data_IF_531010013257
#
_entry.id   IF_531010013257
#
_cell.length_a   1.000
_cell.length_b   1.000
_cell.length_c   1.000
_cell.angle_alpha   90.00
_cell.angle_beta   90.00
_cell.angle_gamma   90.00
#
_symmetry.space_group_name_H-M   'P 1'
#
loop_
_entity.id
_entity.type
_entity.pdbx_description
1 polymer ?
#
# COMPACT_ATOMS: atom_id res chain seq x y z
N UNK A 1 30.68 -54.86 49.84
CA UNK A 1 30.07 -54.39 50.99
C UNK A 1 28.81 -54.67 51.24
N UNK A 2 28.18 -55.42 49.96
CA UNK A 2 26.56 -55.87 49.41
C UNK A 2 26.34 -57.19 49.98
N UNK A 3 27.76 -58.01 50.21
CA UNK A 3 27.53 -58.99 50.59
C UNK A 3 27.08 -59.93 52.10
N UNK A 4 26.35 -58.63 52.64
CA UNK A 4 25.79 -59.34 53.86
C UNK A 4 24.39 -58.49 54.17
N UNK A 5 24.05 -57.97 53.12
CA UNK A 5 22.75 -57.38 53.38
C UNK A 5 21.83 -58.61 52.87
N UNK A 6 20.20 -58.41 53.71
CA UNK A 6 19.65 -58.98 53.30
C UNK A 6 19.17 -59.39 51.83
N UNK A 7 18.85 -60.87 51.28
CA UNK A 7 18.53 -60.33 49.71
C UNK A 7 17.28 -59.45 49.23
N UNK A 8 16.32 -59.67 50.39
CA UNK A 8 14.92 -58.62 50.45
C UNK A 8 15.36 -57.32 50.16
N UNK A 9 16.05 -57.01 51.15
CA UNK A 9 16.76 -55.50 51.48
C UNK A 9 17.58 -55.35 49.81
N UNK A 10 18.22 -55.76 49.27
CA UNK A 10 18.82 -55.30 48.14
C UNK A 10 17.77 -55.17 47.16
N UNK A 11 17.04 -55.50 47.09
CA UNK A 11 15.87 -55.44 45.84
C UNK A 11 14.90 -54.34 46.02
N UNK A 12 14.43 -53.94 47.01
CA UNK A 12 14.04 -52.58 47.60
C UNK A 12 14.94 -51.88 47.12
N UNK A 13 16.28 -51.95 47.97
CA UNK A 13 17.14 -50.63 46.94
C UNK A 13 17.48 -50.65 45.67
N UNK A 14 17.53 -51.67 45.03
CA UNK A 14 17.58 -51.43 43.66
C UNK A 14 16.41 -51.38 42.45
N UNK A 15 15.10 -51.28 42.88
CA UNK A 15 13.91 -51.14 42.17
C UNK A 15 14.06 -49.31 42.72
N UNK A 16 14.24 -48.71 44.12
CA UNK A 16 14.46 -47.38 44.56
C UNK A 16 15.71 -46.54 43.68
N UNK A 17 16.49 -47.57 43.14
CA UNK A 17 17.83 -46.80 42.59
C UNK A 17 17.12 -46.58 40.81
N UNK A 18 16.51 -47.49 40.94
CA UNK A 18 16.16 -47.27 39.20
C UNK A 18 14.75 -46.34 39.34
N UNK A 19 13.94 -46.16 40.05
CA UNK A 19 12.90 -44.90 40.12
C UNK A 19 13.82 -43.82 40.11
N UNK A 20 14.73 -43.76 41.10
CA UNK A 20 16.06 -42.55 41.04
C UNK A 20 16.38 -41.75 39.99
N UNK A 21 17.13 -43.01 39.12
CA UNK A 21 17.21 -42.63 37.97
C UNK A 21 16.91 -42.55 36.59
N UNK A 22 15.58 -42.98 36.86
CA UNK A 22 14.50 -42.69 35.50
C UNK A 22 14.26 -40.85 36.17
N UNK A 23 13.89 -41.09 37.15
CA UNK A 23 12.97 -39.42 37.99
C UNK A 23 14.85 -38.12 37.31
N UNK A 24 15.75 -38.96 37.48
CA UNK A 24 16.79 -38.15 37.02
C UNK A 24 16.85 -37.69 35.59
N UNK A 25 16.51 -38.60 34.60
CA UNK A 25 16.77 -38.65 33.27
C UNK A 25 15.68 -37.21 32.37
N UNK A 26 14.41 -37.32 33.56
CA UNK A 26 13.20 -36.73 33.15
C UNK A 26 13.63 -34.82 33.44
N UNK A 27 14.66 -34.58 34.48
CA UNK A 27 14.96 -33.29 34.83
C UNK A 27 15.20 -32.04 34.08
N UNK A 28 15.41 -31.59 34.17
CA UNK A 28 15.90 -30.23 33.46
C UNK A 28 16.76 -29.36 34.38
N UNK A 29 18.41 -29.34 34.04
CA UNK A 29 19.21 -29.16 35.23
C UNK A 29 19.20 -27.52 34.76
N UNK A 30 19.68 -26.89 35.95
CA UNK A 30 19.69 -25.34 36.28
C UNK A 30 20.90 -25.12 34.76
N UNK A 31 21.58 -25.97 34.51
CA UNK A 31 22.58 -25.38 33.22
C UNK A 31 21.79 -25.55 32.10
N UNK A 32 21.25 -26.00 31.80
CA UNK A 32 20.44 -26.10 30.66
C UNK A 32 18.77 -24.76 30.82
N UNK A 33 18.44 -24.83 31.51
CA UNK A 33 17.84 -23.18 32.17
C UNK A 33 18.27 -22.20 31.94
N UNK A 34 19.19 -22.03 32.71
CA UNK A 34 20.39 -20.69 32.10
C UNK A 34 20.70 -20.67 30.60
N UNK A 35 21.28 -21.83 29.74
CA UNK A 35 21.24 -21.49 28.46
C UNK A 35 19.83 -21.32 27.85
N UNK A 36 18.64 -21.78 27.76
CA UNK A 36 17.61 -21.26 26.96
C UNK A 36 17.31 -19.73 27.67
N UNK A 37 17.99 -19.43 28.92
CA UNK A 37 17.43 -17.85 29.16
C UNK A 37 18.42 -17.29 28.66
N UNK A 38 19.48 -17.65 28.59
CA UNK A 38 20.20 -16.44 27.63
C UNK A 38 19.80 -16.61 26.16
N UNK A 39 19.37 -18.08 25.34
CA UNK A 39 18.89 -17.82 23.95
C UNK A 39 17.73 -16.87 23.82
N UNK A 40 16.67 -16.88 24.71
CA UNK A 40 15.38 -16.22 24.88
C UNK A 40 16.00 -14.75 25.25
N UNK A 41 17.00 -14.20 26.10
CA UNK A 41 17.36 -12.97 26.11
C UNK A 41 18.12 -12.42 25.00
N UNK A 42 18.76 -13.24 24.24
CA UNK A 42 18.98 -13.27 22.86
C UNK A 42 18.49 -12.88 21.68
N UNK A 43 17.24 -13.58 21.69
CA UNK A 43 16.15 -13.53 20.60
C UNK A 43 15.34 -12.40 20.89
N UNK A 44 15.17 -11.89 22.39
CA UNK A 44 13.99 -10.56 22.40
C UNK A 44 15.00 -9.30 21.75
N UNK A 45 16.19 -9.14 22.03
CA UNK A 45 17.17 -8.35 21.95
C UNK A 45 17.22 -8.00 20.30
N UNK A 46 17.35 -9.08 19.43
CA UNK A 46 17.34 -9.25 18.38
C UNK A 46 16.04 -8.67 17.48
N UNK A 47 14.95 -9.70 18.29
CA UNK A 47 13.51 -9.40 18.05
C UNK A 47 13.14 -7.68 17.98
N UNK A 48 13.32 -6.99 18.96
CA UNK A 48 13.60 -5.25 19.05
C UNK A 48 14.43 -4.78 18.34
N UNK A 49 15.27 -5.37 18.08
CA UNK A 49 16.36 -4.18 16.81
C UNK A 49 15.64 -4.81 15.42
N UNK A 50 15.36 -5.36 15.29
CA UNK A 50 14.42 -5.65 13.96
C UNK A 50 12.85 -4.60 14.36
N UNK A 51 12.05 -4.48 15.13
CA UNK A 51 11.07 -4.13 15.31
C UNK A 51 11.60 -2.29 15.10
N UNK A 52 12.26 -2.03 15.64
CA UNK A 52 13.24 -0.60 15.32
C UNK A 52 13.03 -0.02 14.28
N UNK A 53 14.30 -1.13 13.14
CA UNK A 53 14.36 -0.74 12.13
C UNK A 53 13.12 -1.26 11.24
N UNK A 54 11.96 -1.87 11.41
CA UNK A 54 10.85 -2.02 10.27
C UNK A 54 9.87 -1.04 10.69
N UNK A 55 10.17 -0.33 11.84
CA UNK A 55 9.84 1.46 12.15
C UNK A 55 10.17 2.56 11.26
N UNK A 56 11.74 2.40 11.14
CA UNK A 56 12.34 2.92 10.05
C UNK A 56 11.79 3.20 9.01
N UNK A 57 11.84 1.94 8.76
CA UNK A 57 11.55 1.17 6.61
C UNK A 57 9.69 1.30 6.80
N UNK A 58 8.89 1.43 7.69
CA UNK A 58 7.48 2.00 7.53
C UNK A 58 7.40 3.43 7.26
N UNK A 59 8.58 3.94 8.08
CA UNK A 59 8.23 5.73 8.31
C UNK A 59 8.56 6.25 6.93
N UNK A 60 9.80 6.07 6.35
CA UNK A 60 10.49 5.92 5.30
C UNK A 60 9.63 5.82 3.79
N UNK A 61 9.27 4.43 3.71
CA UNK A 61 7.89 3.75 3.11
C UNK A 61 6.83 5.03 2.82
N UNK A 62 6.45 5.67 4.04
CA UNK A 62 5.49 6.18 4.06
C UNK A 62 5.83 7.74 3.14
N UNK A 63 7.22 8.14 3.72
CA UNK A 63 7.29 9.38 3.46
C UNK A 63 7.79 9.23 1.62
N UNK A 64 8.03 8.38 1.11
CA UNK A 64 8.37 7.57 -0.79
C UNK A 64 6.70 8.04 -1.10
N UNK A 65 5.93 7.13 -0.71
CA UNK A 65 4.70 7.39 -1.36
C UNK A 65 3.68 8.46 -1.35
N UNK A 66 3.83 9.25 -0.48
CA UNK A 66 4.01 11.03 -0.50
C UNK A 66 4.53 11.82 -1.23
N UNK A 67 6.03 11.86 -1.75
CA UNK A 67 6.60 12.15 -3.09
C UNK A 67 6.30 11.63 -3.95
N UNK A 68 5.81 10.21 -4.26
CA UNK A 68 5.31 9.66 -5.63
C UNK A 68 3.73 10.09 -6.07
N UNK A 69 2.82 10.64 -4.54
CA UNK A 69 2.04 11.41 -5.00
C UNK A 69 2.09 12.53 -5.52
N UNK A 70 2.64 13.37 -4.84
CA UNK A 70 2.87 14.65 -5.27
C UNK A 70 3.46 14.93 -6.54
N UNK A 71 4.59 13.65 -7.06
CA UNK A 71 5.00 13.67 -8.58
C UNK A 71 3.83 13.37 -9.76
N UNK A 72 2.80 12.19 -9.38
CA UNK A 72 1.51 11.68 -9.97
C UNK A 72 0.67 12.96 -9.86
N UNK A 73 0.62 14.16 -9.21
CA UNK A 73 0.03 15.13 -9.62
C UNK A 73 0.45 16.21 -10.33
N UNK A 74 1.93 16.56 -10.39
CA UNK A 74 2.51 17.27 -10.93
C UNK A 74 2.32 16.54 -12.40
N UNK A 75 2.69 15.59 -12.58
CA UNK A 75 2.71 14.96 -14.06
C UNK A 75 1.38 14.74 -14.34
N UNK A 76 -0.17 14.69 -13.67
CA UNK A 76 -1.32 15.17 -14.04
C UNK A 76 -1.63 16.22 -14.73
N UNK A 77 -1.19 17.44 -14.04
CA UNK A 77 -1.33 18.72 -14.49
C UNK A 77 -0.63 19.26 -15.61
N UNK A 78 1.17 18.67 -15.70
CA UNK A 78 1.44 19.01 -17.01
C UNK A 78 1.02 18.08 -18.23
N UNK A 79 0.30 16.70 -18.15
CA UNK A 79 -0.23 16.07 -19.21
C UNK A 79 -1.96 16.58 -19.52
N UNK A 80 -2.38 17.28 -18.85
CA UNK A 80 -3.92 18.11 -18.68
C UNK A 80 -3.65 19.09 -19.61
N UNK A 81 -2.26 20.02 -19.30
CA UNK A 81 -1.98 21.60 -19.85
C UNK A 81 -1.52 21.17 -21.37
N UNK A 82 -0.88 20.22 -21.90
CA UNK A 82 -0.31 19.45 -22.89
C UNK A 82 -1.45 19.21 -23.46
N UNK A 83 -2.40 18.40 -23.30
CA UNK A 83 -3.71 17.72 -24.10
C UNK A 83 -4.52 19.11 -24.51
N UNK A 84 -4.72 20.02 -23.65
CA UNK A 84 -5.50 21.60 -23.71
C UNK A 84 -4.94 21.91 -24.87
N UNK A 85 -3.10 22.04 -24.89
CA UNK A 85 -2.99 22.74 -25.56
C UNK A 85 -3.04 21.74 -27.47
N UNK A 86 -2.86 20.73 -27.17
CA UNK A 86 -2.87 19.92 -28.47
C UNK A 86 -4.15 19.92 -28.70
N UNK A 87 -5.09 19.88 -28.16
CA UNK A 87 -6.91 19.45 -28.28
C UNK A 87 -6.86 20.36 -29.53
N UNK A 88 -7.08 21.35 -30.55
CA UNK A 88 -7.05 22.55 -31.27
C UNK A 88 -6.81 22.44 -32.48
N UNK A 89 -5.34 22.00 -32.72
CA UNK A 89 -4.91 21.78 -34.13
C UNK A 89 -5.40 19.80 -34.74
N UNK A 90 -5.79 19.04 -33.54
CA UNK A 90 -6.41 17.50 -33.40
C UNK A 90 -7.39 17.94 -34.18
N UNK A 91 -8.41 18.78 -33.42
CA UNK A 91 -10.13 18.53 -33.42
C UNK A 91 -9.71 18.98 -35.10
N UNK A 92 -9.14 20.47 -35.78
CA UNK A 92 -9.14 20.85 -37.03
C UNK A 92 -8.71 19.00 -38.13
N UNK A 93 -7.12 18.84 -37.73
CA UNK A 93 -6.69 17.52 -38.22
C UNK A 93 -8.11 16.59 -38.62
N UNK A 94 -8.44 15.73 -37.39
CA UNK A 94 -9.18 14.44 -37.71
C UNK A 94 -10.74 14.84 -37.51
N UNK A 95 -10.96 16.12 -37.23
CA UNK A 95 -12.78 16.45 -37.14
C UNK A 95 -12.98 17.56 -38.12
N UNK A 96 -12.40 18.09 -38.88
CA UNK A 96 -12.37 19.81 -39.85
C UNK A 96 -13.19 20.49 -38.52
N UNK A 97 -12.99 20.47 -37.27
CA UNK A 97 -13.36 21.71 -36.63
C UNK A 97 -12.57 22.40 -36.35
N UNK A 98 -12.48 23.72 -36.35
CA UNK A 98 -11.96 25.13 -36.29
C UNK A 98 -12.27 25.78 -35.13
N UNK A 99 -11.76 25.52 -33.78
CA UNK A 99 -11.88 26.35 -33.22
C UNK A 99 -11.66 28.20 -33.16
N UNK A 100 -12.69 28.76 -32.97
CA UNK A 100 -12.78 30.41 -33.02
C UNK A 100 -12.51 31.13 -31.79
N UNK A 101 -12.40 30.84 -30.33
CA UNK A 101 -11.58 31.59 -29.67
C UNK A 101 -10.96 30.33 -28.98
N UNK A 102 -10.15 30.76 -27.81
CA UNK A 102 -9.21 29.80 -26.84
C UNK A 102 -10.74 29.02 -26.07
N UNK A 103 -9.93 27.76 -25.94
CA UNK A 103 -10.96 27.16 -24.99
C UNK A 103 -10.62 27.49 -23.83
N UNK A 104 -11.36 26.91 -22.23
CA UNK A 104 -11.88 27.78 -21.44
C UNK A 104 -12.39 26.37 -20.74
N UNK A 105 -11.99 26.93 -19.19
CA UNK A 105 -12.82 26.19 -18.25
C UNK A 105 -13.85 27.19 -17.63
N UNK A 106 -14.83 26.55 -17.12
CA UNK A 106 -16.10 27.72 -17.31
C UNK A 106 -17.10 26.74 -16.29
N UNK A 107 -18.22 27.56 -15.76
CA UNK A 107 -19.70 26.54 -15.36
C UNK A 107 -20.62 26.92 -15.91
N UNK A 108 -21.08 25.88 -16.47
CA UNK A 108 -22.39 25.80 -17.01
C UNK A 108 -23.67 25.94 -16.56
N UNK A 109 -24.82 26.24 -16.26
CA UNK A 109 -25.94 26.18 -15.90
C UNK A 109 -26.81 24.88 -16.11
N UNK A 110 -26.70 24.15 -15.52
CA UNK A 110 -27.62 22.75 -16.23
C UNK A 110 -29.04 22.74 -15.71
N UNK A 111 -29.13 23.73 -15.26
CA UNK A 111 -31.05 23.43 -14.16
C UNK A 111 -30.85 24.46 -13.08
N UNK A 112 -32.29 24.87 -12.65
CA UNK A 112 -32.45 26.29 -11.35
C UNK A 112 -31.11 26.01 -10.11
N UNK A 113 -30.41 26.87 -10.23
CA UNK A 113 -28.98 27.04 -9.18
C UNK A 113 -28.30 25.97 -9.39
N UNK A 114 -28.59 25.35 -10.50
CA UNK A 114 -27.25 23.76 -10.37
C UNK A 114 -26.32 23.96 -11.57
N UNK A 115 -25.03 24.35 -11.28
CA UNK A 115 -23.95 24.75 -12.16
C UNK A 115 -22.62 23.40 -11.88
N UNK A 116 -22.21 22.76 -13.27
CA UNK A 116 -21.42 21.81 -13.31
C UNK A 116 -20.45 22.34 -14.42
N UNK A 117 -19.11 22.30 -14.15
CA UNK A 117 -17.91 22.95 -14.41
C UNK A 117 -17.36 21.97 -15.65
N UNK A 118 -17.25 22.63 -16.55
CA UNK A 118 -16.42 22.10 -17.32
C UNK A 118 -14.94 22.25 -17.85
N UNK A 119 -14.10 21.83 -18.36
CA UNK A 119 -12.67 21.56 -18.57
C UNK A 119 -12.42 22.26 -19.95
N UNK A 120 -13.30 21.31 -20.47
CA UNK A 120 -13.30 22.12 -22.11
C UNK A 120 -14.48 23.15 -22.33
N UNK A 121 -14.58 24.30 -22.67
CA UNK A 121 -15.78 24.77 -23.21
C UNK A 121 -15.05 25.87 -23.95
N UNK A 122 -15.56 25.89 -25.22
CA UNK A 122 -15.10 26.70 -27.00
C UNK A 122 -16.62 26.92 -27.65
N UNK A 123 -16.08 27.60 -28.50
CA UNK A 123 -16.71 27.71 -29.89
C UNK A 123 -16.01 27.13 -31.19
N UNK A 124 -16.57 26.42 -32.22
CA UNK A 124 -16.18 26.00 -32.86
C UNK A 124 -17.07 26.03 -34.61
N UNK A 125 -16.04 25.79 -35.60
CA UNK A 125 -16.68 25.81 -36.53
C UNK A 125 -16.47 24.43 -37.35
N UNK A 126 -17.50 23.77 -37.85
CA UNK A 126 -17.85 22.56 -38.33
C UNK A 126 -18.72 22.69 -39.56
N UNK A 127 -17.99 22.39 -41.22
CA UNK A 127 -18.71 22.90 -41.66
C UNK A 127 -19.52 24.06 -42.33
N UNK A 128 -19.09 24.74 -41.75
CA UNK A 128 -19.72 26.15 -42.13
C UNK A 128 -20.10 26.49 -40.67
N UNK A 129 -20.79 25.94 -40.02
CA UNK A 129 -22.05 25.66 -39.59
C UNK A 129 -21.43 26.03 -37.26
N UNK A 130 -21.54 26.31 -36.85
CA UNK A 130 -21.44 27.36 -35.59
C UNK A 130 -21.34 26.10 -34.76
N UNK A 131 -20.56 25.50 -33.57
CA UNK A 131 -21.11 24.42 -32.89
C UNK A 131 -19.96 24.97 -31.68
N UNK A 132 -20.45 24.14 -30.33
CA UNK A 132 -20.21 23.92 -28.80
C UNK A 132 -19.21 23.24 -28.79
N UNK A 133 -17.77 23.17 -28.62
CA UNK A 133 -16.94 21.56 -27.87
C UNK A 133 -16.87 22.11 -26.49
N UNK A 134 -17.13 20.42 -25.76
CA UNK A 134 -17.18 20.66 -24.45
C UNK A 134 -16.63 19.46 -24.03
N UNK A 135 -16.11 19.84 -23.11
CA UNK A 135 -15.01 18.19 -22.77
C UNK A 135 -14.41 18.17 -21.39
N UNK A 136 -14.49 16.82 -21.01
CA UNK A 136 -13.51 16.91 -19.56
C UNK A 136 -12.39 16.81 -19.76
N UNK A 137 -11.22 16.83 -18.94
CA UNK A 137 -9.79 16.38 -19.21
C UNK A 137 -9.37 16.14 -17.53
N UNK A 138 -8.85 14.58 -17.85
CA UNK A 138 -8.38 13.87 -16.66
C UNK A 138 -7.18 13.22 -17.25
N UNK A 139 -6.21 13.04 -16.06
CA UNK A 139 -4.83 12.08 -16.46
C UNK A 139 -5.20 10.72 -16.29
N UNK A 140 -6.42 10.16 -15.27
CA UNK A 140 -7.12 8.93 -15.83
C UNK A 140 -8.08 8.56 -15.60
N UNK A 141 -8.71 8.71 -16.87
CA UNK A 141 -10.30 8.38 -17.08
C UNK A 141 -10.84 7.17 -17.02
N UNK A 142 -11.79 6.92 -16.39
CA UNK A 142 -12.60 5.97 -15.67
C UNK A 142 -13.76 5.92 -16.94
N UNK A 143 -14.48 4.83 -17.37
CA UNK A 143 -15.49 4.68 -18.15
C UNK A 143 -16.72 5.22 -17.28
N UNK A 144 -16.93 5.39 -16.16
CA UNK A 144 -17.88 6.08 -15.07
C UNK A 144 -17.60 7.28 -15.52
N UNK A 145 -16.68 7.94 -15.50
CA UNK A 145 -16.48 9.45 -15.56
C UNK A 145 -16.94 10.06 -16.79
N UNK A 146 -16.40 9.10 -17.80
CA UNK A 146 -17.28 9.06 -19.25
C UNK A 146 -18.64 9.66 -19.51
N UNK A 147 -19.35 8.09 -18.74
CA UNK A 147 -20.91 7.96 -18.30
C UNK A 147 -21.51 8.84 -17.81
N UNK A 148 -20.58 9.46 -16.99
CA UNK A 148 -21.12 11.05 -15.65
C UNK A 148 -21.21 11.77 -16.61
N UNK A 149 -20.30 12.15 -17.41
CA UNK A 149 -20.14 13.40 -18.34
C UNK A 149 -21.18 13.50 -19.32
N UNK A 150 -22.12 12.29 -19.99
CA UNK A 150 -22.82 12.27 -20.88
C UNK A 150 -24.03 12.23 -20.83
N UNK A 151 -24.22 12.00 -19.40
CA UNK A 151 -25.46 12.21 -18.65
C UNK A 151 -26.12 13.88 -18.66
#
# INVERSE_FOLDING_TARGET
MLDRVDPTLKEVLLAILEEIEKQREHQVTKKEFNELKAIVRELAEAQKRTEEELKKLVTEHQRTRQELGGLSHTVGYILEDRAYAGLPPLLEKDFRIKIKEPLKRDWIEVGPERFIEINILGKGRKNGKNIWVVGECKTQLKKKDVEEFLR
#
